data_IF_748233224786
#
_entry.id   IF_748233224786
#
_cell.length_a   1.000
_cell.length_b   1.000
_cell.length_c   1.000
_cell.angle_alpha   90.00
_cell.angle_beta   90.00
_cell.angle_gamma   90.00
#
_symmetry.space_group_name_H-M   'P 1'
#
loop_
_entity.id
_entity.type
_entity.pdbx_description
1 polymer ?
2 branched ?
3 non-polymer ?
4 non-polymer ?
5 water ?
#
# COMPACT_ATOMS: atom_id res chain seq x y z
N UNK A 9 21.11 13.17 9.32
CA UNK A 9 20.37 13.61 8.15
C UNK A 9 19.12 12.78 7.89
N UNK A 10 19.02 11.64 8.59
CA UNK A 10 17.91 10.72 8.37
C UNK A 10 16.56 11.34 8.70
N UNK A 11 16.56 12.49 9.38
CA UNK A 11 15.31 13.11 9.76
C UNK A 11 14.65 13.78 8.56
N UNK A 12 15.43 14.37 7.67
CA UNK A 12 14.89 15.28 6.67
C UNK A 12 14.29 14.51 5.50
N UNK A 13 12.97 14.53 5.39
CA UNK A 13 12.27 13.88 4.30
C UNK A 13 12.67 14.53 2.97
N UNK A 14 12.86 13.75 1.92
CA UNK A 14 13.26 14.33 0.63
C UNK A 14 12.15 15.19 0.05
N UNK A 15 12.55 16.18 -0.77
CA UNK A 15 11.59 17.01 -1.46
C UNK A 15 11.95 17.28 -2.91
N UNK A 16 13.11 16.79 -3.38
CA UNK A 16 13.46 16.82 -4.80
C UNK A 16 13.80 15.41 -5.26
N UNK A 17 13.33 15.07 -6.46
CA UNK A 17 13.41 13.72 -6.97
C UNK A 17 14.01 13.73 -8.37
N UNK A 18 14.71 12.67 -8.75
CA UNK A 18 15.28 12.61 -10.10
C UNK A 18 14.21 12.82 -11.15
N UNK A 19 14.48 13.61 -12.18
CA UNK A 19 13.47 13.86 -13.20
C UNK A 19 13.19 12.60 -14.00
N UNK A 20 11.94 12.34 -14.35
CA UNK A 20 11.62 11.12 -15.09
C UNK A 20 12.29 11.11 -16.46
N UNK A 21 12.54 9.91 -16.96
CA UNK A 21 13.23 9.77 -18.23
C UNK A 21 12.32 10.03 -19.42
N UNK A 22 11.00 9.99 -19.22
CA UNK A 22 10.03 10.14 -20.29
C UNK A 22 8.68 10.46 -19.66
N UNK A 23 7.92 11.34 -20.30
CA UNK A 23 6.64 11.80 -19.78
C UNK A 23 5.54 10.96 -20.40
N UNK A 24 5.01 10.02 -19.63
CA UNK A 24 3.97 9.13 -20.11
C UNK A 24 2.63 9.54 -19.52
N UNK A 25 1.59 8.93 -20.06
CA UNK A 25 0.22 9.10 -19.61
C UNK A 25 -0.28 7.75 -19.10
N UNK A 26 -0.83 7.73 -17.90
CA UNK A 26 -1.37 6.51 -17.32
C UNK A 26 -2.83 6.40 -17.71
N UNK A 27 -3.19 5.31 -18.40
CA UNK A 27 -4.58 5.02 -18.74
C UNK A 27 -5.18 4.22 -17.60
N UNK A 28 -5.84 4.93 -16.68
CA UNK A 28 -6.41 4.29 -15.50
C UNK A 28 -7.49 3.26 -15.84
N UNK A 29 -8.16 3.40 -16.99
CA UNK A 29 -9.24 2.50 -17.37
C UNK A 29 -8.78 1.23 -18.06
N UNK A 30 -7.53 1.18 -18.52
CA UNK A 30 -7.09 0.12 -19.42
C UNK A 30 -7.18 -1.24 -18.73
N UNK A 31 -7.96 -2.14 -19.31
CA UNK A 31 -8.10 -3.50 -18.81
C UNK A 31 -7.21 -4.39 -19.66
N UNK A 32 -6.11 -4.85 -19.09
CA UNK A 32 -5.20 -5.70 -19.84
C UNK A 32 -5.81 -7.08 -20.05
N UNK A 33 -5.30 -7.79 -21.06
CA UNK A 33 -5.68 -9.17 -21.23
C UNK A 33 -5.25 -9.98 -20.02
N UNK A 34 -5.78 -11.20 -19.92
CA UNK A 34 -5.34 -12.11 -18.88
C UNK A 34 -3.85 -12.39 -19.02
N UNK A 35 -3.21 -12.68 -17.88
CA UNK A 35 -1.77 -12.91 -17.90
C UNK A 35 -1.45 -14.23 -18.59
N UNK A 36 -0.50 -14.19 -19.53
CA UNK A 36 0.03 -15.43 -20.06
C UNK A 36 0.67 -16.22 -18.92
N UNK A 37 0.60 -17.54 -19.02
CA UNK A 37 1.10 -18.37 -17.92
C UNK A 37 2.61 -18.22 -17.80
N UNK A 38 3.12 -18.13 -16.56
CA UNK A 38 4.58 -18.07 -16.36
C UNK A 38 5.27 -19.43 -16.29
N UNK A 39 4.53 -20.54 -16.37
CA UNK A 39 5.09 -21.89 -16.24
C UNK A 39 5.57 -22.40 -17.59
N UNK A 40 6.88 -22.39 -17.82
CA UNK A 40 7.41 -23.06 -19.00
C UNK A 40 7.84 -24.47 -18.65
N UNK A 47 16.37 -21.19 -19.35
CA UNK A 47 16.13 -19.78 -19.04
C UNK A 47 17.30 -19.18 -18.27
N UNK A 48 17.62 -17.92 -18.58
CA UNK A 48 18.68 -17.19 -17.91
C UNK A 48 18.44 -17.15 -16.40
N UNK A 49 19.39 -17.66 -15.62
CA UNK A 49 19.23 -17.82 -14.17
C UNK A 49 20.28 -16.98 -13.44
N UNK A 50 19.83 -16.05 -12.60
CA UNK A 50 20.69 -15.19 -11.79
C UNK A 50 20.55 -15.55 -10.31
N UNK A 51 21.59 -15.24 -9.55
CA UNK A 51 21.69 -15.62 -8.14
C UNK A 51 21.68 -14.35 -7.28
N UNK A 52 20.83 -14.33 -6.26
CA UNK A 52 20.79 -13.22 -5.31
C UNK A 52 20.78 -13.82 -3.91
N UNK A 53 21.87 -13.70 -3.18
CA UNK A 53 21.83 -14.26 -1.84
C UNK A 53 22.21 -13.20 -0.83
N UNK A 54 21.36 -13.00 0.16
CA UNK A 54 21.66 -12.09 1.23
C UNK A 54 22.53 -12.81 2.25
N UNK A 55 23.53 -12.11 2.75
CA UNK A 55 24.42 -12.61 3.77
C UNK A 55 24.09 -12.12 5.18
N UNK A 56 23.12 -11.21 5.33
CA UNK A 56 22.76 -10.72 6.64
C UNK A 56 21.26 -10.44 6.66
N UNK A 57 20.66 -10.33 7.84
CA UNK A 57 19.26 -9.91 7.91
C UNK A 57 19.12 -8.43 7.53
N UNK A 58 17.95 -8.11 6.99
CA UNK A 58 17.55 -6.73 6.73
C UNK A 58 18.31 -6.10 5.57
N UNK A 59 18.89 -6.91 4.69
CA UNK A 59 19.52 -6.35 3.48
C UNK A 59 18.46 -5.77 2.56
N UNK A 60 18.88 -4.78 1.78
CA UNK A 60 18.17 -4.32 0.60
C UNK A 60 18.79 -5.02 -0.60
N UNK A 61 18.02 -5.87 -1.28
CA UNK A 61 18.55 -6.70 -2.35
C UNK A 61 18.07 -6.21 -3.70
N UNK A 62 18.83 -6.52 -4.74
CA UNK A 62 18.54 -6.04 -6.08
C UNK A 62 18.46 -7.21 -7.06
N UNK A 63 17.32 -7.33 -7.73
CA UNK A 63 17.11 -8.29 -8.81
C UNK A 63 17.30 -7.53 -10.11
N UNK A 64 18.54 -7.51 -10.60
CA UNK A 64 18.93 -6.76 -11.80
C UNK A 64 19.62 -7.71 -12.75
N UNK A 65 19.27 -7.62 -14.03
CA UNK A 65 19.83 -8.53 -15.03
C UNK A 65 19.61 -7.94 -16.41
N UNK A 66 20.70 -7.73 -17.16
CA UNK A 66 20.58 -7.22 -18.53
C UNK A 66 20.01 -8.27 -19.45
N UNK A 67 19.38 -7.80 -20.53
CA UNK A 67 18.72 -8.65 -21.50
C UNK A 67 19.05 -8.15 -22.90
N UNK A 68 19.29 -9.08 -23.82
CA UNK A 68 19.53 -8.68 -25.20
C UNK A 68 18.22 -8.28 -25.84
N UNK A 69 17.67 -7.14 -25.42
CA UNK A 69 16.38 -6.68 -25.88
C UNK A 69 16.58 -5.57 -26.92
N UNK A 70 17.66 -4.80 -26.77
CA UNK A 70 17.95 -3.75 -27.74
C UNK A 70 18.14 -4.35 -29.13
N UNK A 71 18.55 -5.61 -29.21
CA UNK A 71 18.47 -6.32 -30.47
C UNK A 71 17.07 -6.28 -31.04
N UNK A 72 16.06 -6.50 -30.18
CA UNK A 72 14.68 -6.53 -30.63
C UNK A 72 14.19 -5.15 -31.00
N UNK A 73 14.58 -4.14 -30.22
CA UNK A 73 14.11 -2.78 -30.50
C UNK A 73 14.75 -2.20 -31.74
N UNK A 74 15.98 -2.61 -32.07
CA UNK A 74 16.56 -2.20 -33.34
C UNK A 74 15.76 -2.75 -34.51
N UNK A 75 15.31 -4.02 -34.40
CA UNK A 75 14.44 -4.59 -35.42
C UNK A 75 13.17 -3.77 -35.58
N UNK A 76 12.53 -3.43 -34.46
CA UNK A 76 11.31 -2.64 -34.52
C UNK A 76 11.59 -1.24 -35.04
N UNK A 77 12.73 -0.66 -34.65
CA UNK A 77 13.05 0.70 -35.08
C UNK A 77 13.26 0.77 -36.58
N UNK A 78 14.01 -0.20 -37.13
CA UNK A 78 14.18 -0.26 -38.58
C UNK A 78 12.84 -0.52 -39.26
N UNK A 79 11.98 -1.32 -38.64
CA UNK A 79 10.65 -1.57 -39.19
C UNK A 79 9.71 -0.39 -39.08
N UNK A 80 10.14 0.71 -38.44
CA UNK A 80 9.34 1.92 -38.32
C UNK A 80 7.97 1.64 -37.71
N UNK A 81 7.95 0.74 -36.71
CA UNK A 81 6.74 0.29 -36.05
C UNK A 81 6.82 0.63 -34.56
N UNK A 82 5.81 1.35 -34.06
CA UNK A 82 5.68 1.50 -32.63
C UNK A 82 4.93 0.31 -32.05
N UNK A 83 5.30 -0.07 -30.81
CA UNK A 83 4.86 -1.33 -30.23
C UNK A 83 4.21 -1.13 -28.87
N UNK A 84 3.46 -2.15 -28.45
CA UNK A 84 3.02 -2.33 -27.08
C UNK A 84 3.88 -3.40 -26.40
N UNK A 85 3.96 -3.32 -25.06
CA UNK A 85 4.82 -4.21 -24.29
C UNK A 85 4.21 -4.44 -22.92
N UNK A 86 4.89 -5.26 -22.11
CA UNK A 86 4.39 -5.59 -20.77
C UNK A 86 5.52 -6.15 -19.90
N UNK A 87 5.55 -5.74 -18.64
CA UNK A 87 6.52 -6.20 -17.65
C UNK A 87 5.77 -6.83 -16.48
N UNK A 88 6.16 -8.05 -16.09
CA UNK A 88 5.51 -8.69 -14.95
C UNK A 88 6.54 -9.49 -14.14
N UNK A 89 6.52 -9.32 -12.82
CA UNK A 89 7.35 -10.09 -11.91
C UNK A 89 6.48 -11.10 -11.20
N UNK A 90 6.91 -12.36 -11.20
CA UNK A 90 6.26 -13.44 -10.49
C UNK A 90 7.20 -13.97 -9.41
N UNK A 91 6.62 -14.38 -8.27
CA UNK A 91 7.28 -15.31 -7.37
C UNK A 91 6.68 -16.68 -7.63
N UNK A 92 7.54 -17.64 -7.98
CA UNK A 92 7.13 -18.97 -8.40
C UNK A 92 7.15 -19.88 -7.20
N UNK A 93 6.01 -20.44 -6.84
CA UNK A 93 5.91 -21.45 -5.80
C UNK A 93 5.77 -22.83 -6.43
N UNK A 94 5.96 -23.91 -5.64
CA UNK A 94 5.89 -25.26 -6.24
C UNK A 94 4.64 -25.55 -7.03
N UNK A 95 3.48 -25.05 -6.60
CA UNK A 95 2.24 -25.32 -7.31
C UNK A 95 1.54 -24.09 -7.87
N UNK A 96 2.10 -22.88 -7.69
CA UNK A 96 1.42 -21.70 -8.19
C UNK A 96 2.43 -20.56 -8.34
N UNK A 97 1.95 -19.48 -8.96
CA UNK A 97 2.79 -18.31 -9.25
C UNK A 97 2.04 -17.04 -8.89
N UNK A 98 2.70 -16.18 -8.12
CA UNK A 98 2.08 -14.95 -7.61
C UNK A 98 2.62 -13.75 -8.37
N UNK A 99 1.83 -13.09 -9.20
CA UNK A 99 2.28 -11.81 -9.75
C UNK A 99 2.36 -10.75 -8.66
N UNK A 100 3.52 -10.09 -8.59
CA UNK A 100 3.77 -9.09 -7.55
C UNK A 100 4.06 -7.71 -8.11
N UNK A 101 4.28 -7.58 -9.42
CA UNK A 101 4.47 -6.27 -10.04
C UNK A 101 4.15 -6.42 -11.51
N UNK A 102 3.39 -5.46 -12.07
CA UNK A 102 2.85 -5.61 -13.42
C UNK A 102 2.56 -4.25 -14.04
N UNK A 103 3.05 -4.04 -15.27
CA UNK A 103 2.83 -2.79 -16.01
C UNK A 103 2.64 -3.11 -17.49
N UNK A 104 1.60 -2.53 -18.10
CA UNK A 104 1.38 -2.63 -19.54
C UNK A 104 1.82 -1.34 -20.22
N UNK A 105 2.49 -1.47 -21.36
CA UNK A 105 2.96 -0.31 -22.10
C UNK A 105 2.33 -0.28 -23.49
N UNK A 106 2.01 0.92 -23.99
CA UNK A 106 1.50 1.10 -25.35
C UNK A 106 2.13 2.33 -25.97
N UNK A 107 2.16 2.37 -27.30
CA UNK A 107 2.69 3.51 -28.06
C UNK A 107 4.13 3.80 -27.67
N UNK A 108 4.97 2.81 -27.89
CA UNK A 108 6.39 2.90 -27.58
C UNK A 108 7.16 3.22 -28.85
N UNK A 109 7.96 4.28 -28.81
CA UNK A 109 8.93 4.53 -29.88
C UNK A 109 10.13 3.61 -29.70
N UNK A 110 10.31 2.62 -30.58
CA UNK A 110 11.45 1.69 -30.45
C UNK A 110 12.82 2.34 -30.56
N UNK A 111 12.92 3.65 -30.83
CA UNK A 111 14.22 4.31 -30.82
C UNK A 111 14.65 4.71 -29.41
N UNK A 112 13.77 4.56 -28.44
CA UNK A 112 14.05 4.88 -27.05
C UNK A 112 14.27 3.59 -26.25
N UNK A 113 14.56 3.74 -24.96
CA UNK A 113 14.72 2.59 -24.08
C UNK A 113 13.36 2.03 -23.66
N UNK A 114 13.35 0.75 -23.32
CA UNK A 114 12.13 0.06 -22.89
C UNK A 114 11.41 0.86 -21.81
N UNK A 115 10.07 0.79 -21.84
CA UNK A 115 9.18 1.46 -20.90
C UNK A 115 9.21 2.99 -21.04
N UNK A 116 9.98 3.54 -21.95
CA UNK A 116 9.84 4.97 -22.30
C UNK A 116 8.78 5.10 -23.37
N UNK A 117 7.54 4.82 -22.97
CA UNK A 117 6.40 4.75 -23.86
C UNK A 117 5.42 5.88 -23.59
N UNK A 118 4.56 6.14 -24.56
CA UNK A 118 3.61 7.25 -24.42
C UNK A 118 2.55 6.95 -23.38
N UNK A 119 2.12 5.69 -23.28
CA UNK A 119 1.03 5.33 -22.40
C UNK A 119 1.42 4.09 -21.59
N UNK A 120 0.67 3.86 -20.52
CA UNK A 120 0.83 2.68 -19.71
C UNK A 120 -0.44 2.47 -18.90
N UNK A 121 -0.62 1.24 -18.43
CA UNK A 121 -1.65 0.96 -17.45
C UNK A 121 -1.26 1.56 -16.11
N UNK A 122 -2.12 1.33 -15.11
CA UNK A 122 -1.73 1.55 -13.74
C UNK A 122 -0.41 0.82 -13.47
N UNK A 123 0.42 1.43 -12.63
CA UNK A 123 1.62 0.78 -12.12
C UNK A 123 1.19 -0.11 -10.95
N UNK A 124 1.09 -1.41 -11.20
CA UNK A 124 0.46 -2.37 -10.29
C UNK A 124 1.48 -3.11 -9.43
N UNK A 125 1.12 -3.32 -8.16
CA UNK A 125 1.95 -3.98 -7.16
C UNK A 125 1.08 -4.79 -6.21
N UNK A 126 1.61 -5.91 -5.72
CA UNK A 126 1.03 -6.48 -4.51
C UNK A 126 1.03 -5.41 -3.42
N UNK A 127 -0.13 -5.17 -2.82
CA UNK A 127 -0.32 -3.92 -2.07
C UNK A 127 0.65 -3.81 -0.89
N UNK A 128 0.85 -4.90 -0.15
CA UNK A 128 1.77 -4.87 0.99
C UNK A 128 3.22 -4.70 0.58
N UNK A 129 3.53 -4.70 -0.72
CA UNK A 129 4.91 -4.49 -1.14
C UNK A 129 5.25 -3.03 -1.38
N UNK A 130 4.24 -2.15 -1.43
CA UNK A 130 4.41 -0.77 -1.90
C UNK A 130 5.60 -0.10 -1.22
N UNK A 131 5.65 -0.15 0.10
CA UNK A 131 6.69 0.56 0.83
C UNK A 131 7.96 -0.25 1.03
N UNK A 132 8.03 -1.46 0.46
CA UNK A 132 9.19 -2.33 0.65
C UNK A 132 9.83 -2.73 -0.68
N UNK A 133 9.46 -2.08 -1.79
CA UNK A 133 9.97 -2.47 -3.09
C UNK A 133 9.77 -1.33 -4.08
N UNK A 134 10.53 -1.39 -5.16
CA UNK A 134 10.49 -0.35 -6.18
C UNK A 134 11.30 -0.82 -7.39
N UNK A 135 10.99 -0.25 -8.55
CA UNK A 135 11.76 -0.53 -9.75
C UNK A 135 13.08 0.23 -9.73
N UNK A 136 14.06 -0.31 -10.44
CA UNK A 136 15.32 0.38 -10.64
C UNK A 136 15.17 1.44 -11.74
N UNK A 137 16.25 2.17 -12.00
CA UNK A 137 16.14 3.39 -12.82
C UNK A 137 15.69 3.08 -14.24
N UNK A 138 16.08 1.93 -14.79
CA UNK A 138 15.68 1.57 -16.15
C UNK A 138 14.34 0.85 -16.18
N UNK A 139 13.66 0.76 -15.03
CA UNK A 139 12.35 0.18 -14.80
C UNK A 139 12.29 -1.34 -15.00
N UNK A 140 13.42 -1.99 -15.32
CA UNK A 140 13.44 -3.42 -15.54
C UNK A 140 13.83 -4.25 -14.32
N UNK A 141 14.52 -3.65 -13.35
CA UNK A 141 14.91 -4.35 -12.15
C UNK A 141 13.96 -4.09 -10.99
N UNK A 142 14.20 -4.82 -9.90
CA UNK A 142 13.35 -4.79 -8.72
C UNK A 142 14.24 -4.77 -7.48
N UNK A 143 14.00 -3.83 -6.57
CA UNK A 143 14.73 -3.75 -5.31
C UNK A 143 13.78 -4.09 -4.18
N UNK A 144 14.22 -4.98 -3.28
CA UNK A 144 13.42 -5.40 -2.13
C UNK A 144 14.09 -4.94 -0.84
N UNK A 145 13.39 -4.11 -0.08
CA UNK A 145 13.87 -3.60 1.20
C UNK A 145 13.55 -4.59 2.30
N UNK A 146 14.58 -5.07 2.99
CA UNK A 146 14.49 -5.99 4.13
C UNK A 146 13.38 -7.05 3.97
N UNK A 147 13.44 -7.88 2.94
CA UNK A 147 12.48 -8.99 2.84
C UNK A 147 12.68 -10.00 3.97
N UNK A 148 11.58 -10.64 4.37
CA UNK A 148 11.65 -11.68 5.39
C UNK A 148 12.21 -12.98 4.84
N UNK A 149 12.46 -13.93 5.74
CA UNK A 149 12.97 -15.23 5.33
C UNK A 149 12.04 -15.91 4.33
N UNK A 150 10.73 -15.71 4.50
CA UNK A 150 9.72 -16.33 3.63
C UNK A 150 9.74 -15.80 2.21
N UNK A 151 10.48 -14.72 1.95
CA UNK A 151 10.70 -14.22 0.59
C UNK A 151 11.77 -15.00 -0.17
N UNK A 152 12.43 -15.97 0.48
CA UNK A 152 13.33 -16.86 -0.25
C UNK A 152 12.55 -17.66 -1.28
N UNK A 153 13.20 -17.94 -2.40
CA UNK A 153 12.56 -18.74 -3.42
C UNK A 153 12.93 -18.23 -4.79
N UNK A 154 12.09 -18.55 -5.76
CA UNK A 154 12.36 -18.29 -7.16
C UNK A 154 11.47 -17.15 -7.68
N UNK A 155 12.09 -16.17 -8.33
CA UNK A 155 11.42 -15.04 -8.92
C UNK A 155 11.67 -15.04 -10.42
N UNK A 156 10.63 -14.70 -11.19
CA UNK A 156 10.68 -14.77 -12.65
C UNK A 156 10.25 -13.44 -13.22
N UNK A 157 11.12 -12.81 -14.00
CA UNK A 157 10.77 -11.60 -14.72
C UNK A 157 10.36 -12.00 -16.14
N UNK A 158 9.17 -11.58 -16.55
CA UNK A 158 8.66 -11.85 -17.89
C UNK A 158 8.49 -10.51 -18.58
N UNK A 159 9.31 -10.26 -19.59
CA UNK A 159 9.17 -9.09 -20.45
C UNK A 159 8.44 -9.52 -21.71
N UNK A 160 7.36 -8.83 -22.06
CA UNK A 160 6.61 -9.06 -23.29
C UNK A 160 6.77 -7.85 -24.18
N UNK A 161 7.37 -8.03 -25.34
CA UNK A 161 7.58 -6.93 -26.28
C UNK A 161 7.12 -7.39 -27.65
N UNK A 162 6.01 -6.82 -28.13
CA UNK A 162 5.43 -7.13 -29.45
C UNK A 162 5.16 -8.62 -29.61
N UNK A 163 4.58 -9.24 -28.57
CA UNK A 163 4.26 -10.65 -28.60
C UNK A 163 5.37 -11.59 -28.18
N UNK A 164 6.63 -11.19 -28.34
CA UNK A 164 7.74 -12.03 -27.89
C UNK A 164 7.91 -11.94 -26.38
N UNK A 165 8.51 -12.97 -25.79
CA UNK A 165 8.66 -13.06 -24.33
C UNK A 165 10.08 -13.43 -23.94
N UNK A 166 10.75 -12.52 -23.23
CA UNK A 166 12.06 -12.74 -22.63
C UNK A 166 11.88 -13.13 -21.16
N UNK A 167 12.61 -14.15 -20.71
CA UNK A 167 12.48 -14.68 -19.35
C UNK A 167 13.79 -14.58 -18.58
N UNK A 168 13.69 -14.14 -17.33
CA UNK A 168 14.83 -14.10 -16.43
C UNK A 168 14.39 -14.63 -15.08
N UNK A 169 15.17 -15.58 -14.55
CA UNK A 169 14.91 -16.16 -13.25
C UNK A 169 15.95 -15.66 -12.24
N UNK A 170 15.50 -15.51 -11.00
CA UNK A 170 16.33 -15.06 -9.89
C UNK A 170 16.12 -16.06 -8.77
N UNK A 171 17.21 -16.67 -8.32
CA UNK A 171 17.19 -17.59 -7.19
C UNK A 171 17.68 -16.80 -5.98
N UNK A 172 16.77 -16.57 -5.03
CA UNK A 172 16.94 -15.58 -3.95
C UNK A 172 17.02 -16.31 -2.61
N UNK A 173 18.06 -16.01 -1.83
CA UNK A 173 18.27 -16.62 -0.52
C UNK A 173 18.26 -15.51 0.54
N UNK A 174 17.34 -15.62 1.49
CA UNK A 174 17.24 -14.70 2.63
C UNK A 174 17.54 -15.51 3.88
N UNK A 175 18.46 -15.08 4.75
CA UNK A 175 18.69 -15.84 5.99
C UNK A 175 17.42 -15.91 6.81
N UNK A 176 17.37 -16.91 7.69
CA UNK A 176 16.19 -17.13 8.50
C UNK A 176 16.23 -16.39 9.82
N UNK A 177 17.34 -15.74 10.15
CA UNK A 177 17.38 -14.93 11.36
C UNK A 177 16.37 -13.79 11.23
N UNK A 178 15.61 -13.56 12.29
CA UNK A 178 14.53 -12.59 12.21
C UNK A 178 15.06 -11.19 11.94
N UNK A 179 14.44 -10.51 10.96
CA UNK A 179 14.72 -9.11 10.70
C UNK A 179 13.65 -8.25 11.35
N UNK A 180 14.00 -7.34 12.27
CA UNK A 180 12.98 -6.57 12.99
C UNK A 180 12.17 -5.62 12.11
N UNK A 181 12.59 -5.35 10.88
CA UNK A 181 11.84 -4.46 10.02
C UNK A 181 11.24 -5.19 8.83
N UNK A 182 11.39 -6.51 8.75
CA UNK A 182 10.76 -7.28 7.68
C UNK A 182 9.25 -7.37 7.90
N UNK A 183 8.55 -7.72 6.83
CA UNK A 183 7.09 -7.85 6.85
C UNK A 183 6.71 -9.12 6.09
N UNK A 184 5.88 -9.95 6.72
CA UNK A 184 5.42 -11.17 6.07
C UNK A 184 4.51 -10.85 4.89
N UNK A 185 4.85 -11.36 3.70
CA UNK A 185 4.10 -11.04 2.50
C UNK A 185 3.07 -12.11 2.09
N UNK A 186 3.09 -13.29 2.71
CA UNK A 186 2.19 -14.40 2.39
C UNK A 186 2.05 -14.58 0.88
N UNK A 187 3.19 -14.76 0.23
CA UNK A 187 3.16 -14.81 -1.23
C UNK A 187 2.34 -15.99 -1.76
N UNK A 188 2.30 -17.09 -0.98
CA UNK A 188 1.59 -18.29 -1.34
C UNK A 188 0.12 -18.31 -1.00
N UNK A 189 -0.46 -17.18 -0.63
CA UNK A 189 -1.89 -17.20 -0.36
C UNK A 189 -2.62 -17.49 -1.66
N UNK A 190 -3.61 -18.39 -1.64
CA UNK A 190 -4.23 -18.82 -2.91
C UNK A 190 -4.96 -17.71 -3.65
N UNK A 191 -5.38 -16.65 -2.97
CA UNK A 191 -6.03 -15.54 -3.68
C UNK A 191 -5.07 -14.87 -4.66
N UNK A 192 -3.78 -14.75 -4.27
CA UNK A 192 -2.79 -14.15 -5.15
C UNK A 192 -1.88 -15.18 -5.82
N UNK A 193 -1.77 -16.38 -5.27
CA UNK A 193 -0.90 -17.42 -5.84
C UNK A 193 -1.74 -18.29 -6.78
N UNK A 194 -1.64 -18.02 -8.09
CA UNK A 194 -2.52 -18.62 -9.09
C UNK A 194 -1.94 -19.92 -9.64
N UNK A 195 -2.79 -20.95 -9.76
CA UNK A 195 -2.37 -22.25 -10.29
C UNK A 195 -2.09 -22.17 -11.79
N UNK A 196 -1.40 -23.18 -12.36
CA UNK A 196 -1.21 -23.19 -13.81
C UNK A 196 -2.52 -23.24 -14.58
N UNK A 197 -3.55 -23.86 -14.00
CA UNK A 197 -4.85 -23.90 -14.64
C UNK A 197 -5.46 -22.50 -14.73
N UNK A 198 -5.45 -21.76 -13.62
CA UNK A 198 -6.05 -20.43 -13.62
C UNK A 198 -5.42 -19.54 -14.68
N UNK A 199 -4.11 -19.70 -14.91
CA UNK A 199 -3.49 -18.99 -16.01
C UNK A 199 -4.01 -19.49 -17.36
N UNK A 200 -4.02 -20.82 -17.55
CA UNK A 200 -4.46 -21.42 -18.81
C UNK A 200 -5.91 -21.05 -19.15
N UNK A 201 -6.83 -21.19 -18.20
CA UNK A 201 -8.21 -20.76 -18.40
C UNK A 201 -8.35 -19.26 -18.57
N UNK A 202 -7.26 -18.51 -18.59
CA UNK A 202 -7.33 -17.08 -18.77
C UNK A 202 -7.95 -16.33 -17.62
N UNK A 203 -7.90 -16.86 -16.41
CA UNK A 203 -8.64 -16.28 -15.30
C UNK A 203 -7.83 -15.34 -14.40
N UNK A 204 -6.62 -14.95 -14.80
CA UNK A 204 -5.75 -14.15 -13.93
C UNK A 204 -5.67 -12.75 -14.50
N UNK A 205 -6.24 -11.78 -13.81
CA UNK A 205 -6.25 -10.39 -14.23
C UNK A 205 -5.64 -9.57 -13.10
N UNK A 206 -4.47 -8.98 -13.36
CA UNK A 206 -3.77 -8.28 -12.28
C UNK A 206 -4.58 -7.10 -11.74
N UNK A 207 -5.42 -6.49 -12.58
CA UNK A 207 -6.20 -5.35 -12.13
C UNK A 207 -7.15 -5.72 -11.00
N UNK A 208 -7.55 -6.99 -10.92
CA UNK A 208 -8.53 -7.38 -9.92
C UNK A 208 -7.95 -7.51 -8.52
N UNK A 209 -6.67 -7.89 -8.37
CA UNK A 209 -6.14 -8.17 -7.04
C UNK A 209 -4.82 -7.48 -6.69
N UNK A 210 -4.14 -6.86 -7.64
CA UNK A 210 -2.96 -6.07 -7.34
C UNK A 210 -3.37 -4.60 -7.14
N UNK A 211 -2.72 -3.93 -6.20
CA UNK A 211 -2.97 -2.52 -5.99
C UNK A 211 -2.14 -1.64 -6.93
N UNK A 212 -2.62 -0.41 -7.12
CA UNK A 212 -1.91 0.59 -7.90
C UNK A 212 -0.99 1.40 -6.98
N UNK A 213 0.11 1.87 -7.55
CA UNK A 213 0.91 2.92 -6.91
C UNK A 213 1.63 3.65 -8.04
N UNK A 214 1.08 4.78 -8.46
CA UNK A 214 1.44 5.41 -9.73
C UNK A 214 2.51 6.49 -9.61
N UNK A 215 3.18 6.59 -8.46
CA UNK A 215 4.39 7.39 -8.35
C UNK A 215 5.39 6.99 -9.43
N UNK A 216 6.06 7.94 -10.06
CA UNK A 216 7.15 7.57 -10.98
C UNK A 216 8.28 6.86 -10.23
N UNK A 217 8.98 5.98 -10.96
CA UNK A 217 10.02 5.16 -10.36
C UNK A 217 11.01 6.01 -9.54
N UNK A 218 11.40 7.16 -10.09
CA UNK A 218 12.33 8.03 -9.38
C UNK A 218 11.83 8.38 -8.00
N UNK A 219 10.53 8.66 -7.87
CA UNK A 219 9.98 9.05 -6.57
C UNK A 219 9.73 7.85 -5.69
N UNK A 220 9.21 6.76 -6.27
CA UNK A 220 9.07 5.52 -5.51
C UNK A 220 10.39 5.09 -4.91
N UNK A 221 11.45 5.05 -5.74
CA UNK A 221 12.74 4.62 -5.23
C UNK A 221 13.25 5.57 -4.16
N UNK A 222 13.08 6.88 -4.37
CA UNK A 222 13.56 7.85 -3.39
C UNK A 222 12.90 7.62 -2.05
N UNK A 223 11.60 7.35 -2.05
CA UNK A 223 10.92 7.12 -0.79
C UNK A 223 11.31 5.78 -0.17
N UNK A 224 11.55 4.77 -1.01
CA UNK A 224 11.94 3.47 -0.48
C UNK A 224 13.26 3.57 0.27
N UNK A 225 14.26 4.20 -0.35
CA UNK A 225 15.54 4.41 0.33
C UNK A 225 15.36 5.22 1.60
N UNK A 226 14.56 6.30 1.56
CA UNK A 226 14.42 7.12 2.76
C UNK A 226 13.71 6.35 3.88
N UNK A 227 12.67 5.59 3.54
CA UNK A 227 11.98 4.80 4.55
C UNK A 227 12.88 3.72 5.13
N UNK A 228 13.67 3.07 4.27
CA UNK A 228 14.54 1.98 4.73
C UNK A 228 15.60 2.52 5.69
N UNK A 229 16.29 3.60 5.30
CA UNK A 229 17.30 4.18 6.18
C UNK A 229 16.66 4.72 7.46
N UNK A 230 15.48 5.33 7.35
CA UNK A 230 14.82 5.82 8.57
C UNK A 230 14.48 4.69 9.53
N UNK A 231 14.15 3.50 9.03
CA UNK A 231 13.94 2.32 9.88
C UNK A 231 15.26 1.77 10.42
N UNK A 232 16.40 2.34 10.03
CA UNK A 232 17.69 1.88 10.47
C UNK A 232 18.43 0.96 9.50
N UNK A 233 18.02 0.89 8.24
CA UNK A 233 18.68 0.01 7.31
C UNK A 233 19.99 0.58 6.78
N UNK A 234 20.84 -0.29 6.29
CA UNK A 234 22.12 0.10 5.73
C UNK A 234 22.00 0.06 4.21
N UNK A 235 21.97 1.23 3.60
CA UNK A 235 21.75 1.37 2.17
C UNK A 235 23.01 0.97 1.41
N UNK A 236 22.92 0.04 0.46
CA UNK A 236 24.11 -0.34 -0.30
C UNK A 236 24.66 0.84 -1.10
N UNK A 237 25.98 0.86 -1.26
CA UNK A 237 26.64 1.89 -2.07
C UNK A 237 26.10 1.88 -3.49
N UNK A 238 25.82 0.70 -4.01
CA UNK A 238 25.56 0.51 -5.41
C UNK A 238 24.73 -0.74 -5.56
N UNK A 239 23.69 -0.68 -6.38
CA UNK A 239 22.95 -1.88 -6.73
C UNK A 239 23.70 -2.57 -7.84
N UNK A 240 23.93 -3.86 -7.70
CA UNK A 240 24.73 -4.58 -8.68
C UNK A 240 23.86 -5.55 -9.47
N UNK A 241 24.23 -5.75 -10.74
CA UNK A 241 23.63 -6.82 -11.52
C UNK A 241 23.79 -8.16 -10.81
N UNK A 242 22.69 -8.92 -10.74
CA UNK A 242 22.75 -10.26 -10.18
C UNK A 242 23.60 -11.15 -11.09
N UNK A 243 24.50 -11.93 -10.49
CA UNK A 243 25.41 -12.77 -11.28
C UNK A 243 24.69 -13.96 -11.87
N UNK A 244 25.09 -14.34 -13.08
CA UNK A 244 24.70 -15.63 -13.62
C UNK A 244 25.26 -16.76 -12.76
N UNK A 245 24.57 -17.90 -12.79
CA UNK A 245 25.03 -19.05 -12.03
C UNK A 245 26.41 -19.47 -12.53
N UNK A 246 27.34 -19.67 -11.59
CA UNK A 246 28.75 -19.91 -11.91
C UNK A 246 28.96 -21.37 -12.34
N UNK A 247 29.31 -21.54 -13.62
CA UNK A 247 29.77 -22.83 -14.13
C UNK A 247 30.98 -23.30 -13.32
N UNK A 248 31.11 -24.60 -13.04
CA UNK A 248 32.24 -25.07 -12.23
C UNK A 248 33.59 -24.75 -12.87
N UNK A 249 34.61 -24.74 -12.03
CA UNK A 249 36.00 -24.50 -12.41
C UNK A 249 36.76 -25.82 -12.30
N UNK A 250 37.30 -26.36 -13.41
CA UNK A 250 38.06 -27.62 -13.35
C UNK A 250 39.34 -27.51 -12.52
N UNK B 11 -4.57 16.53 -13.30
CA UNK B 11 -3.78 15.81 -14.28
C UNK B 11 -2.27 16.08 -14.12
N UNK B 12 -1.94 17.30 -13.68
CA UNK B 12 -0.58 17.69 -13.33
C UNK B 12 -0.33 17.42 -11.85
N UNK B 13 0.76 16.72 -11.55
CA UNK B 13 0.92 16.12 -10.23
C UNK B 13 1.25 17.19 -9.18
N UNK B 14 0.71 17.07 -7.98
CA UNK B 14 0.93 18.09 -6.94
C UNK B 14 2.38 18.14 -6.49
N UNK B 15 2.88 19.37 -6.28
CA UNK B 15 4.23 19.57 -5.76
C UNK B 15 4.28 20.47 -4.53
N UNK B 16 3.16 21.09 -4.14
CA UNK B 16 3.05 21.84 -2.90
C UNK B 16 1.93 21.28 -2.04
N UNK B 17 2.20 21.15 -0.75
CA UNK B 17 1.33 20.44 0.16
C UNK B 17 1.00 21.33 1.35
N UNK B 18 -0.15 21.10 1.98
CA UNK B 18 -0.47 21.84 3.20
C UNK B 18 0.60 21.64 4.25
N UNK B 19 0.95 22.69 5.00
CA UNK B 19 1.94 22.52 6.06
C UNK B 19 1.40 21.65 7.17
N UNK B 20 2.24 20.85 7.81
CA UNK B 20 1.75 19.94 8.87
C UNK B 20 1.28 20.68 10.11
N UNK B 21 0.30 20.09 10.78
CA UNK B 21 -0.18 20.66 12.05
C UNK B 21 0.92 20.67 13.11
N UNK B 22 1.76 19.63 13.12
CA UNK B 22 2.66 19.42 14.24
C UNK B 22 3.81 18.53 13.78
N UNK B 23 5.03 18.90 14.15
CA UNK B 23 6.20 18.09 13.81
C UNK B 23 6.31 16.93 14.80
N UNK B 24 6.21 15.71 14.30
CA UNK B 24 6.24 14.55 15.18
C UNK B 24 7.33 13.58 14.72
N UNK B 25 7.66 12.64 15.58
CA UNK B 25 8.63 11.60 15.27
C UNK B 25 7.92 10.25 15.24
N UNK B 26 8.18 9.47 14.22
CA UNK B 26 7.61 8.14 14.11
C UNK B 26 8.59 7.15 14.70
N UNK B 27 8.12 6.33 15.64
CA UNK B 27 8.90 5.29 16.31
C UNK B 27 8.62 3.98 15.56
N UNK B 28 9.42 3.73 14.52
CA UNK B 28 9.19 2.58 13.63
C UNK B 28 9.29 1.24 14.37
N UNK B 29 10.08 1.17 15.44
CA UNK B 29 10.23 -0.08 16.19
C UNK B 29 9.06 -0.36 17.14
N UNK B 30 8.26 0.66 17.47
CA UNK B 30 7.29 0.53 18.54
C UNK B 30 6.24 -0.53 18.21
N UNK B 31 5.92 -1.36 19.21
CA UNK B 31 4.99 -2.47 19.08
C UNK B 31 3.89 -2.24 20.09
N UNK B 32 2.73 -1.85 19.61
CA UNK B 32 1.60 -1.63 20.52
C UNK B 32 1.19 -2.94 21.16
N UNK B 33 0.60 -2.83 22.34
CA UNK B 33 -0.03 -3.99 22.93
C UNK B 33 -1.24 -4.41 22.09
N UNK B 34 -1.69 -5.65 22.32
CA UNK B 34 -2.76 -6.22 21.52
C UNK B 34 -3.98 -5.31 21.55
N UNK B 35 -4.77 -5.39 20.47
CA UNK B 35 -5.90 -4.49 20.29
C UNK B 35 -7.06 -4.91 21.19
N UNK B 36 -7.61 -3.93 21.91
CA UNK B 36 -8.84 -4.18 22.68
C UNK B 36 -9.95 -4.62 21.73
N UNK B 37 -10.77 -5.54 22.18
CA UNK B 37 -11.86 -6.01 21.35
C UNK B 37 -12.78 -4.84 21.00
N UNK B 38 -13.18 -4.69 19.73
CA UNK B 38 -14.15 -3.64 19.38
C UNK B 38 -15.59 -4.05 19.65
N UNK B 39 -15.82 -5.32 19.97
CA UNK B 39 -17.17 -5.81 20.24
C UNK B 39 -17.58 -5.35 21.63
N UNK B 40 -18.39 -4.30 21.70
CA UNK B 40 -18.91 -3.83 22.97
C UNK B 40 -20.37 -4.27 23.06
N UNK B 41 -20.58 -5.57 23.28
CA UNK B 41 -21.93 -6.11 23.41
C UNK B 41 -22.68 -5.45 24.56
N UNK B 42 -22.01 -5.26 25.70
CA UNK B 42 -22.66 -4.71 26.88
C UNK B 42 -23.27 -3.33 26.59
N UNK B 43 -22.48 -2.43 26.02
CA UNK B 43 -22.92 -1.05 25.79
C UNK B 43 -23.22 -0.82 24.32
N UNK B 44 -24.13 -1.66 23.79
CA UNK B 44 -24.54 -1.52 22.40
C UNK B 44 -25.51 -0.36 22.20
N UNK B 45 -26.21 0.07 23.25
CA UNK B 45 -27.38 0.93 23.09
C UNK B 45 -27.02 2.41 22.93
N UNK B 46 -25.89 2.85 23.48
CA UNK B 46 -25.62 4.28 23.61
C UNK B 46 -24.48 4.77 22.72
N UNK B 47 -24.02 3.97 21.76
CA UNK B 47 -22.92 4.40 20.89
C UNK B 47 -23.44 5.43 19.91
N UNK B 48 -22.72 6.56 19.80
CA UNK B 48 -23.05 7.58 18.82
C UNK B 48 -22.98 6.96 17.43
N UNK B 49 -24.12 6.89 16.74
CA UNK B 49 -24.21 6.22 15.46
C UNK B 49 -24.61 7.21 14.38
N UNK B 50 -23.83 7.24 13.31
CA UNK B 50 -24.04 8.19 12.23
C UNK B 50 -24.37 7.42 10.96
N UNK B 51 -24.88 8.17 9.98
CA UNK B 51 -25.36 7.67 8.70
C UNK B 51 -24.52 8.32 7.62
N UNK B 52 -24.09 7.54 6.65
CA UNK B 52 -23.35 8.06 5.50
C UNK B 52 -23.82 7.26 4.28
N UNK B 53 -24.41 7.95 3.31
CA UNK B 53 -24.99 7.29 2.14
C UNK B 53 -24.48 7.98 0.88
N UNK B 54 -24.06 7.17 -0.10
CA UNK B 54 -23.82 7.64 -1.46
C UNK B 54 -25.00 7.20 -2.32
N UNK B 55 -25.44 8.08 -3.24
CA UNK B 55 -26.53 7.75 -4.15
C UNK B 55 -26.06 7.55 -5.58
N UNK B 56 -24.79 7.79 -5.87
CA UNK B 56 -24.21 7.54 -7.18
C UNK B 56 -22.94 6.71 -6.99
N UNK B 57 -22.56 5.92 -7.98
CA UNK B 57 -21.29 5.18 -7.85
C UNK B 57 -20.11 6.13 -7.94
N UNK B 58 -18.97 5.66 -7.42
CA UNK B 58 -17.69 6.34 -7.58
C UNK B 58 -17.59 7.65 -6.80
N UNK B 59 -18.39 7.80 -5.74
CA UNK B 59 -18.28 8.97 -4.88
C UNK B 59 -17.06 8.88 -3.95
N UNK B 60 -16.63 10.04 -3.50
CA UNK B 60 -15.69 10.16 -2.39
C UNK B 60 -16.49 10.55 -1.16
N UNK B 61 -16.54 9.68 -0.15
CA UNK B 61 -17.35 9.91 1.04
C UNK B 61 -16.43 10.16 2.23
N UNK B 62 -16.97 10.83 3.23
CA UNK B 62 -16.22 11.20 4.43
C UNK B 62 -16.93 10.67 5.66
N UNK B 63 -16.16 10.11 6.58
CA UNK B 63 -16.65 9.62 7.87
C UNK B 63 -16.13 10.58 8.92
N UNK B 64 -16.97 11.56 9.26
CA UNK B 64 -16.62 12.66 10.16
C UNK B 64 -17.66 12.72 11.27
N UNK B 65 -17.18 12.87 12.51
CA UNK B 65 -18.10 12.98 13.65
C UNK B 65 -17.37 13.64 14.80
N UNK B 66 -17.93 14.73 15.32
CA UNK B 66 -17.35 15.37 16.48
C UNK B 66 -17.53 14.48 17.70
N UNK B 67 -16.63 14.65 18.67
CA UNK B 67 -16.66 13.92 19.94
C UNK B 67 -16.44 14.91 21.07
N UNK B 68 -16.65 14.43 22.30
CA UNK B 68 -16.32 15.24 23.48
C UNK B 68 -14.85 15.11 23.87
N UNK B 69 -13.98 14.82 22.90
CA UNK B 69 -12.57 14.60 23.20
C UNK B 69 -11.93 15.85 23.82
N UNK B 70 -12.39 17.04 23.44
CA UNK B 70 -11.77 18.25 23.96
C UNK B 70 -12.02 18.42 25.45
N UNK B 71 -13.13 17.86 25.96
CA UNK B 71 -13.38 17.89 27.38
C UNK B 71 -12.43 16.96 28.13
N UNK B 72 -12.08 15.81 27.54
CA UNK B 72 -11.09 14.95 28.17
C UNK B 72 -9.73 15.64 28.16
N UNK B 73 -9.41 16.35 27.07
CA UNK B 73 -8.11 17.00 26.99
C UNK B 73 -7.99 18.12 28.01
N UNK B 74 -9.09 18.81 28.32
CA UNK B 74 -9.05 19.86 29.31
C UNK B 74 -8.72 19.29 30.69
N UNK B 75 -9.33 18.16 31.04
CA UNK B 75 -9.03 17.51 32.32
C UNK B 75 -7.55 17.12 32.41
N UNK B 76 -7.01 16.54 31.34
CA UNK B 76 -5.60 16.16 31.34
C UNK B 76 -4.72 17.39 31.40
N UNK B 77 -5.13 18.47 30.75
CA UNK B 77 -4.38 19.72 30.77
C UNK B 77 -4.33 20.30 32.18
N UNK B 78 -5.48 20.33 32.84
CA UNK B 78 -5.52 20.81 34.22
C UNK B 78 -4.64 19.95 35.11
N UNK B 79 -4.61 18.65 34.83
CA UNK B 79 -3.75 17.72 35.58
C UNK B 79 -2.30 17.78 35.14
N UNK B 80 -1.97 18.62 34.16
CA UNK B 80 -0.64 18.69 33.56
C UNK B 80 -0.08 17.30 33.25
N UNK B 81 -0.87 16.50 32.53
CA UNK B 81 -0.58 15.08 32.32
C UNK B 81 -0.23 14.82 30.85
N UNK B 82 1.07 14.72 30.55
CA UNK B 82 1.50 14.16 29.28
C UNK B 82 0.91 12.76 29.15
N UNK B 83 0.45 12.39 27.96
CA UNK B 83 -0.41 11.21 27.87
C UNK B 83 -0.13 10.40 26.60
N UNK B 84 -0.68 9.18 26.59
CA UNK B 84 -0.64 8.24 25.48
C UNK B 84 -2.05 8.02 24.95
N UNK B 85 -2.13 7.60 23.69
CA UNK B 85 -3.43 7.51 23.03
C UNK B 85 -3.30 6.60 21.82
N UNK B 86 -4.47 6.18 21.31
CA UNK B 86 -4.52 5.29 20.14
C UNK B 86 -5.78 5.61 19.34
N UNK B 87 -5.64 5.52 18.02
CA UNK B 87 -6.76 5.68 17.10
C UNK B 87 -6.86 4.41 16.27
N UNK B 88 -8.07 3.81 16.24
CA UNK B 88 -8.30 2.59 15.47
C UNK B 88 -9.67 2.59 14.79
N UNK B 89 -9.68 2.29 13.50
CA UNK B 89 -10.91 2.14 12.71
C UNK B 89 -11.13 0.67 12.42
N UNK B 90 -12.35 0.19 12.62
CA UNK B 90 -12.74 -1.16 12.25
C UNK B 90 -13.89 -1.12 11.27
N UNK B 91 -13.95 -2.13 10.41
CA UNK B 91 -15.19 -2.56 9.78
C UNK B 91 -15.71 -3.77 10.56
N UNK B 92 -16.93 -3.64 11.08
CA UNK B 92 -17.53 -4.66 11.93
C UNK B 92 -18.38 -5.56 11.05
N UNK B 93 -17.96 -6.81 10.89
CA UNK B 93 -18.79 -7.81 10.23
C UNK B 93 -19.59 -8.59 11.27
N UNK B 94 -20.52 -9.46 10.84
CA UNK B 94 -21.30 -10.21 11.83
C UNK B 94 -20.48 -11.13 12.74
N UNK B 95 -19.42 -11.76 12.25
CA UNK B 95 -18.64 -12.68 13.06
C UNK B 95 -17.22 -12.22 13.34
N UNK B 96 -16.79 -11.09 12.80
CA UNK B 96 -15.42 -10.64 13.01
C UNK B 96 -15.35 -9.14 12.76
N UNK B 97 -14.17 -8.57 13.07
CA UNK B 97 -13.92 -7.15 12.92
C UNK B 97 -12.55 -6.92 12.30
N UNK B 98 -12.52 -6.14 11.22
CA UNK B 98 -11.28 -5.84 10.49
C UNK B 98 -10.75 -4.48 10.91
N UNK B 99 -9.59 -4.38 11.56
CA UNK B 99 -8.96 -3.06 11.71
C UNK B 99 -8.39 -2.60 10.38
N UNK B 100 -8.71 -1.36 9.99
CA UNK B 100 -8.34 -0.86 8.68
C UNK B 100 -7.41 0.34 8.75
N UNK B 101 -7.26 0.97 9.91
CA UNK B 101 -6.36 2.09 10.13
C UNK B 101 -6.03 2.10 11.61
N UNK B 102 -4.77 2.37 11.97
CA UNK B 102 -4.38 2.33 13.37
C UNK B 102 -3.16 3.20 13.57
N UNK B 103 -3.19 4.05 14.59
CA UNK B 103 -2.04 4.86 14.99
C UNK B 103 -1.96 4.87 16.51
N UNK B 104 -0.76 4.69 17.06
CA UNK B 104 -0.51 4.90 18.47
C UNK B 104 0.23 6.22 18.67
N UNK B 105 -0.09 6.93 19.73
CA UNK B 105 0.45 8.25 19.99
C UNK B 105 1.09 8.28 21.36
N UNK B 106 2.25 8.92 21.45
CA UNK B 106 2.96 9.05 22.71
C UNK B 106 3.50 10.46 22.86
N UNK B 107 3.83 10.81 24.10
CA UNK B 107 4.32 12.15 24.47
C UNK B 107 3.34 13.22 24.00
N UNK B 108 2.06 12.97 24.27
CA UNK B 108 1.02 13.90 23.89
C UNK B 108 0.90 15.02 24.90
N UNK B 109 1.01 16.25 24.43
CA UNK B 109 0.76 17.47 25.19
C UNK B 109 -0.74 17.76 25.20
N UNK B 110 -1.40 17.66 26.36
CA UNK B 110 -2.86 17.86 26.39
C UNK B 110 -3.31 19.31 26.20
N UNK B 111 -2.39 20.26 26.02
CA UNK B 111 -2.79 21.60 25.61
C UNK B 111 -3.03 21.68 24.11
N UNK B 112 -2.61 20.69 23.35
CA UNK B 112 -2.79 20.69 21.91
C UNK B 112 -4.02 19.85 21.56
N UNK B 113 -4.33 19.81 20.26
CA UNK B 113 -5.39 18.95 19.74
C UNK B 113 -4.93 17.49 19.68
N UNK B 114 -5.92 16.60 19.63
CA UNK B 114 -5.65 15.17 19.51
C UNK B 114 -4.71 14.90 18.34
N UNK B 115 -3.79 13.96 18.55
CA UNK B 115 -2.76 13.53 17.61
C UNK B 115 -1.71 14.59 17.31
N UNK B 116 -1.71 15.71 18.03
CA UNK B 116 -0.60 16.65 17.96
C UNK B 116 0.42 16.29 19.04
N UNK B 117 1.05 15.13 18.83
CA UNK B 117 1.87 14.48 19.84
C UNK B 117 3.31 14.38 19.36
N UNK B 118 4.27 14.46 20.30
CA UNK B 118 5.67 14.42 19.89
C UNK B 118 6.05 13.09 19.23
N UNK B 119 5.40 12.00 19.59
CA UNK B 119 5.76 10.68 19.06
C UNK B 119 4.52 9.94 18.57
N UNK B 120 4.75 8.99 17.64
CA UNK B 120 3.70 8.07 17.22
C UNK B 120 4.33 6.84 16.61
N UNK B 121 3.52 5.79 16.50
CA UNK B 121 3.89 4.58 15.80
C UNK B 121 3.87 4.83 14.30
N UNK B 122 4.30 3.84 13.53
CA UNK B 122 3.96 3.77 12.12
C UNK B 122 2.48 4.08 11.94
N UNK B 123 2.16 4.75 10.84
CA UNK B 123 0.79 5.05 10.46
C UNK B 123 0.28 3.87 9.66
N UNK B 124 -0.61 3.08 10.26
CA UNK B 124 -0.94 1.76 9.73
C UNK B 124 -2.30 1.76 9.04
N UNK B 125 -2.36 1.03 7.92
CA UNK B 125 -3.52 0.89 7.05
C UNK B 125 -3.60 -0.53 6.50
N UNK B 126 -4.81 -0.98 6.19
CA UNK B 126 -4.92 -2.10 5.26
C UNK B 126 -4.23 -1.71 3.97
N UNK B 127 -3.28 -2.53 3.53
CA UNK B 127 -2.37 -2.11 2.47
C UNK B 127 -3.12 -1.71 1.20
N UNK B 128 -4.18 -2.43 0.86
CA UNK B 128 -4.93 -2.12 -0.35
C UNK B 128 -5.76 -0.85 -0.22
N UNK B 129 -5.86 -0.26 0.98
CA UNK B 129 -6.58 1.02 1.14
C UNK B 129 -5.70 2.24 0.95
N UNK B 130 -4.37 2.12 1.07
CA UNK B 130 -3.46 3.26 1.05
C UNK B 130 -3.88 4.33 0.06
N UNK B 131 -4.16 3.94 -1.17
CA UNK B 131 -4.40 4.87 -2.26
C UNK B 131 -5.87 5.21 -2.39
N UNK B 132 -6.73 4.62 -1.56
CA UNK B 132 -8.17 4.80 -1.66
C UNK B 132 -8.76 5.40 -0.38
N UNK B 133 -7.93 5.80 0.58
CA UNK B 133 -8.42 6.33 1.84
C UNK B 133 -7.37 7.26 2.41
N UNK B 134 -7.79 8.11 3.35
CA UNK B 134 -6.86 9.00 4.05
C UNK B 134 -7.59 9.63 5.23
N UNK B 135 -6.80 10.13 6.18
CA UNK B 135 -7.40 10.85 7.31
C UNK B 135 -7.80 12.26 6.90
N UNK B 136 -8.75 12.82 7.65
CA UNK B 136 -9.12 14.20 7.48
C UNK B 136 -8.13 15.10 8.23
N UNK B 137 -8.33 16.42 8.14
CA UNK B 137 -7.31 17.36 8.60
C UNK B 137 -7.06 17.24 10.11
N UNK B 138 -8.08 16.95 10.91
CA UNK B 138 -7.88 16.77 12.34
C UNK B 138 -7.47 15.34 12.71
N UNK B 139 -7.23 14.49 11.72
CA UNK B 139 -6.75 13.10 11.79
C UNK B 139 -7.76 12.13 12.41
N UNK B 140 -8.94 12.61 12.84
CA UNK B 140 -9.95 11.77 13.48
C UNK B 140 -11.01 11.25 12.51
N UNK B 141 -11.08 11.79 11.30
CA UNK B 141 -12.04 11.37 10.33
C UNK B 141 -11.35 10.55 9.26
N UNK B 142 -12.15 10.00 8.38
CA UNK B 142 -11.67 9.05 7.40
C UNK B 142 -12.41 9.27 6.09
N UNK B 143 -11.67 9.43 5.00
CA UNK B 143 -12.23 9.68 3.68
C UNK B 143 -11.99 8.47 2.79
N UNK B 144 -13.03 8.00 2.11
CA UNK B 144 -12.94 6.86 1.20
C UNK B 144 -13.17 7.34 -0.23
N UNK B 145 -12.21 7.07 -1.11
CA UNK B 145 -12.33 7.49 -2.51
C UNK B 145 -12.82 6.31 -3.34
N UNK B 146 -13.96 6.48 -4.00
CA UNK B 146 -14.55 5.46 -4.86
C UNK B 146 -14.57 4.08 -4.22
N UNK B 147 -15.17 3.92 -3.03
CA UNK B 147 -15.30 2.57 -2.47
C UNK B 147 -16.32 1.77 -3.26
N UNK B 148 -16.18 0.45 -3.22
CA UNK B 148 -17.08 -0.42 -3.94
C UNK B 148 -18.31 -0.73 -3.09
N UNK B 149 -19.34 -1.28 -3.74
CA UNK B 149 -20.55 -1.68 -3.02
C UNK B 149 -20.24 -2.52 -1.79
N UNK B 150 -19.26 -3.42 -1.90
CA UNK B 150 -18.93 -4.29 -0.76
C UNK B 150 -18.34 -3.51 0.41
N UNK B 151 -17.96 -2.24 0.23
CA UNK B 151 -17.50 -1.42 1.34
C UNK B 151 -18.64 -0.87 2.19
N UNK B 152 -19.89 -1.07 1.76
CA UNK B 152 -21.05 -0.77 2.60
C UNK B 152 -20.96 -1.50 3.93
N UNK B 153 -21.47 -0.87 4.99
CA UNK B 153 -21.57 -1.58 6.24
C UNK B 153 -21.28 -0.67 7.43
N UNK B 154 -20.87 -1.30 8.53
CA UNK B 154 -20.76 -0.60 9.81
C UNK B 154 -19.29 -0.38 10.13
N UNK B 155 -18.88 0.88 10.22
CA UNK B 155 -17.52 1.24 10.59
C UNK B 155 -17.53 1.84 11.99
N UNK B 156 -16.63 1.37 12.83
CA UNK B 156 -16.57 1.81 14.22
C UNK B 156 -15.23 2.45 14.48
N UNK B 157 -15.25 3.70 14.94
CA UNK B 157 -14.04 4.41 15.29
C UNK B 157 -13.84 4.30 16.79
N UNK B 158 -12.64 3.85 17.20
CA UNK B 158 -12.28 3.65 18.59
C UNK B 158 -11.14 4.60 18.94
N UNK B 159 -11.44 5.62 19.74
CA UNK B 159 -10.44 6.56 20.23
C UNK B 159 -10.09 6.19 21.66
N UNK B 160 -8.83 5.84 21.91
CA UNK B 160 -8.36 5.51 23.24
C UNK B 160 -7.46 6.64 23.75
N UNK B 161 -7.76 7.13 24.96
CA UNK B 161 -7.02 8.26 25.50
C UNK B 161 -6.96 8.14 27.01
N UNK B 162 -5.73 8.00 27.54
CA UNK B 162 -5.51 7.83 28.97
C UNK B 162 -6.43 6.74 29.54
N UNK B 163 -6.40 5.57 28.91
CA UNK B 163 -7.24 4.46 29.31
C UNK B 163 -8.70 4.56 28.94
N UNK B 164 -9.24 5.76 28.73
CA UNK B 164 -10.63 5.94 28.33
C UNK B 164 -10.80 5.67 26.83
N UNK B 165 -12.02 5.25 26.45
CA UNK B 165 -12.33 4.90 25.06
C UNK B 165 -13.63 5.56 24.59
N UNK B 166 -13.55 6.30 23.47
CA UNK B 166 -14.71 6.92 22.83
C UNK B 166 -15.06 6.17 21.55
N UNK B 167 -16.33 5.83 21.37
CA UNK B 167 -16.79 5.08 20.21
C UNK B 167 -17.73 5.92 19.35
N UNK B 168 -17.50 5.91 18.04
CA UNK B 168 -18.41 6.45 17.05
C UNK B 168 -18.62 5.39 15.99
N UNK B 169 -19.88 5.09 15.67
CA UNK B 169 -20.25 4.14 14.62
C UNK B 169 -20.74 4.87 13.39
N UNK B 170 -20.40 4.36 12.20
CA UNK B 170 -20.87 4.92 10.95
C UNK B 170 -21.50 3.80 10.14
N UNK B 171 -22.77 3.95 9.81
CA UNK B 171 -23.47 3.03 8.91
C UNK B 171 -23.36 3.57 7.49
N UNK B 172 -22.64 2.87 6.62
CA UNK B 172 -22.29 3.36 5.28
C UNK B 172 -23.04 2.56 4.22
N UNK B 173 -23.64 3.27 3.25
CA UNK B 173 -24.42 2.69 2.16
C UNK B 173 -23.84 3.11 0.82
N UNK B 174 -23.57 2.14 -0.05
CA UNK B 174 -22.96 2.38 -1.36
C UNK B 174 -23.81 1.71 -2.43
N UNK B 175 -24.08 2.37 -3.55
CA UNK B 175 -24.92 1.74 -4.58
C UNK B 175 -24.31 0.42 -5.05
N UNK B 176 -25.20 -0.52 -5.39
CA UNK B 176 -24.82 -1.84 -5.88
C UNK B 176 -24.18 -1.80 -7.25
N UNK B 177 -24.43 -0.74 -8.01
CA UNK B 177 -23.85 -0.63 -9.34
C UNK B 177 -22.32 -0.64 -9.26
N UNK B 178 -21.69 -1.34 -10.19
CA UNK B 178 -20.23 -1.41 -10.19
C UNK B 178 -19.63 -0.05 -10.52
N UNK B 179 -18.67 0.40 -9.68
CA UNK B 179 -17.84 1.56 -9.93
C UNK B 179 -16.60 1.14 -10.70
N UNK B 180 -16.31 1.76 -11.84
CA UNK B 180 -15.18 1.32 -12.67
C UNK B 180 -13.81 1.66 -12.10
N UNK B 181 -13.72 2.60 -11.15
CA UNK B 181 -12.44 2.91 -10.55
C UNK B 181 -12.29 2.35 -9.15
N UNK B 182 -13.27 1.57 -8.70
CA UNK B 182 -13.27 1.00 -7.36
C UNK B 182 -12.39 -0.24 -7.31
N UNK B 183 -12.07 -0.65 -6.09
CA UNK B 183 -11.22 -1.82 -5.86
C UNK B 183 -11.82 -2.64 -4.72
N UNK B 184 -11.91 -3.96 -4.92
CA UNK B 184 -12.45 -4.83 -3.89
C UNK B 184 -11.47 -4.97 -2.73
N UNK B 185 -11.93 -4.68 -1.51
CA UNK B 185 -11.05 -4.65 -0.35
C UNK B 185 -11.03 -5.97 0.42
N UNK B 186 -11.93 -6.91 0.11
CA UNK B 186 -12.05 -8.18 0.84
C UNK B 186 -11.93 -7.97 2.33
N UNK B 187 -12.75 -7.05 2.85
CA UNK B 187 -12.71 -6.75 4.27
C UNK B 187 -13.02 -7.97 5.13
N UNK B 188 -13.79 -8.93 4.61
CA UNK B 188 -14.24 -10.04 5.42
C UNK B 188 -13.27 -11.20 5.52
N UNK B 189 -12.07 -11.05 4.97
CA UNK B 189 -11.12 -12.14 4.87
C UNK B 189 -10.60 -12.55 6.25
N UNK B 190 -10.63 -13.84 6.60
CA UNK B 190 -10.17 -14.28 7.94
C UNK B 190 -8.77 -13.81 8.30
N UNK B 191 -7.88 -13.61 7.32
CA UNK B 191 -6.53 -13.13 7.63
C UNK B 191 -6.54 -11.76 8.28
N UNK B 192 -7.57 -10.96 8.02
CA UNK B 192 -7.66 -9.60 8.58
C UNK B 192 -8.94 -9.33 9.35
N UNK B 193 -10.00 -10.10 9.16
CA UNK B 193 -11.23 -9.96 9.93
C UNK B 193 -11.14 -10.92 11.11
N UNK B 194 -11.15 -10.38 12.32
CA UNK B 194 -10.75 -11.11 13.52
C UNK B 194 -11.95 -11.39 14.39
N UNK B 195 -12.05 -12.62 14.88
CA UNK B 195 -13.19 -13.01 15.70
C UNK B 195 -13.10 -12.35 17.07
N UNK B 196 -14.22 -12.24 17.78
CA UNK B 196 -14.17 -11.78 19.18
C UNK B 196 -13.19 -12.58 20.04
N UNK B 197 -13.04 -13.88 19.79
CA UNK B 197 -12.12 -14.67 20.60
C UNK B 197 -10.69 -14.26 20.35
N UNK B 198 -10.33 -14.03 19.08
CA UNK B 198 -8.99 -13.58 18.77
C UNK B 198 -8.67 -12.27 19.47
N UNK B 199 -9.65 -11.37 19.59
CA UNK B 199 -9.41 -10.11 20.30
C UNK B 199 -9.23 -10.36 21.79
N UNK B 200 -10.18 -11.08 22.40
CA UNK B 200 -10.09 -11.38 23.83
C UNK B 200 -8.81 -12.13 24.16
N UNK B 201 -8.41 -13.05 23.33
CA UNK B 201 -7.19 -13.77 23.68
C UNK B 201 -5.92 -12.93 23.50
N UNK B 202 -6.02 -11.63 23.25
CA UNK B 202 -4.82 -10.83 23.08
C UNK B 202 -3.99 -11.17 21.86
N UNK B 203 -4.63 -11.61 20.79
CA UNK B 203 -3.87 -12.09 19.64
C UNK B 203 -3.80 -11.11 18.48
N UNK B 204 -4.46 -9.95 18.56
CA UNK B 204 -4.57 -9.05 17.41
C UNK B 204 -3.55 -7.94 17.58
N UNK B 205 -2.54 -7.95 16.70
CA UNK B 205 -1.44 -6.98 16.72
C UNK B 205 -1.38 -6.34 15.34
N UNK B 206 -1.76 -5.06 15.25
CA UNK B 206 -1.91 -4.41 13.95
C UNK B 206 -0.60 -4.42 13.19
N UNK B 207 0.53 -4.31 13.88
CA UNK B 207 1.83 -4.31 13.22
C UNK B 207 2.04 -5.56 12.36
N UNK B 208 1.44 -6.69 12.76
CA UNK B 208 1.63 -7.95 12.03
C UNK B 208 1.12 -7.87 10.61
N UNK B 209 -0.06 -7.28 10.42
CA UNK B 209 -0.77 -7.47 9.16
C UNK B 209 -1.32 -6.19 8.54
N UNK B 210 -1.21 -5.03 9.18
CA UNK B 210 -1.43 -3.78 8.46
C UNK B 210 -0.11 -3.28 7.92
N UNK B 211 -0.16 -2.56 6.80
CA UNK B 211 1.01 -1.89 6.28
C UNK B 211 1.09 -0.45 6.75
N UNK B 212 2.21 0.19 6.44
CA UNK B 212 2.49 1.55 6.86
C UNK B 212 2.37 2.50 5.67
N UNK B 213 1.96 3.74 5.94
CA UNK B 213 2.07 4.80 4.94
C UNK B 213 2.37 6.09 5.71
N UNK B 214 3.66 6.40 5.82
CA UNK B 214 4.16 7.40 6.75
C UNK B 214 4.22 8.81 6.16
N UNK B 215 3.39 9.10 5.16
CA UNK B 215 3.23 10.47 4.74
C UNK B 215 2.40 11.21 5.79
N UNK B 216 2.71 12.49 6.05
CA UNK B 216 1.79 13.28 6.86
C UNK B 216 0.44 13.37 6.19
N UNK B 217 -0.60 13.59 7.01
CA UNK B 217 -1.98 13.58 6.51
C UNK B 217 -2.15 14.52 5.32
N UNK B 218 -1.57 15.72 5.42
CA UNK B 218 -1.74 16.70 4.35
C UNK B 218 -1.24 16.20 3.02
N UNK B 219 -0.14 15.44 3.01
CA UNK B 219 0.39 14.88 1.77
C UNK B 219 -0.46 13.70 1.31
N UNK B 220 -0.77 12.78 2.23
CA UNK B 220 -1.66 11.68 1.90
C UNK B 220 -3.02 12.20 1.37
N UNK B 221 -3.62 13.17 2.05
CA UNK B 221 -4.89 13.66 1.53
C UNK B 221 -4.71 14.32 0.17
N UNK B 222 -3.61 15.05 -0.03
CA UNK B 222 -3.39 15.69 -1.33
C UNK B 222 -3.26 14.65 -2.43
N UNK B 223 -2.46 13.60 -2.19
CA UNK B 223 -2.33 12.57 -3.23
C UNK B 223 -3.65 11.86 -3.46
N UNK B 224 -4.39 11.56 -2.39
CA UNK B 224 -5.68 10.91 -2.55
C UNK B 224 -6.59 11.70 -3.50
N UNK B 225 -6.69 13.01 -3.29
CA UNK B 225 -7.57 13.81 -4.13
C UNK B 225 -7.08 13.80 -5.57
N UNK B 226 -5.78 14.05 -5.78
CA UNK B 226 -5.23 14.06 -7.13
C UNK B 226 -5.48 12.73 -7.84
N UNK B 227 -5.32 11.61 -7.13
CA UNK B 227 -5.52 10.31 -7.76
C UNK B 227 -6.98 10.07 -8.11
N UNK B 228 -7.88 10.48 -7.22
CA UNK B 228 -9.31 10.36 -7.47
C UNK B 228 -9.68 11.11 -8.74
N UNK B 229 -9.38 12.41 -8.77
CA UNK B 229 -9.69 13.26 -9.91
C UNK B 229 -9.06 12.71 -11.20
N UNK B 230 -7.81 12.25 -11.12
CA UNK B 230 -7.15 11.69 -12.29
C UNK B 230 -7.94 10.51 -12.85
N UNK B 231 -8.58 9.71 -12.00
CA UNK B 231 -9.40 8.61 -12.48
C UNK B 231 -10.74 9.08 -13.01
N UNK B 232 -11.00 10.39 -12.99
CA UNK B 232 -12.28 10.94 -13.41
C UNK B 232 -13.31 11.01 -12.31
N UNK B 233 -12.90 11.06 -11.05
CA UNK B 233 -13.84 11.22 -9.97
C UNK B 233 -14.25 12.67 -9.85
N UNK B 234 -15.47 12.87 -9.36
CA UNK B 234 -15.98 14.21 -9.11
C UNK B 234 -15.69 14.54 -7.66
N UNK B 235 -14.87 15.55 -7.45
CA UNK B 235 -14.39 15.88 -6.10
C UNK B 235 -15.40 16.81 -5.44
N UNK B 236 -15.97 16.43 -4.29
CA UNK B 236 -16.96 17.30 -3.65
C UNK B 236 -16.34 18.60 -3.15
N UNK B 237 -17.17 19.64 -3.09
CA UNK B 237 -16.71 20.97 -2.69
C UNK B 237 -16.14 20.95 -1.28
N UNK B 238 -16.79 20.23 -0.36
CA UNK B 238 -16.28 20.11 0.99
C UNK B 238 -16.86 18.87 1.64
N UNK B 239 -16.25 18.48 2.76
CA UNK B 239 -16.68 17.33 3.55
C UNK B 239 -17.52 17.80 4.73
N UNK B 240 -18.54 17.02 5.09
CA UNK B 240 -19.46 17.41 6.15
C UNK B 240 -19.52 16.34 7.22
N UNK B 241 -19.90 16.77 8.43
CA UNK B 241 -20.15 15.84 9.51
C UNK B 241 -21.32 14.93 9.17
N UNK B 242 -21.19 13.65 9.51
CA UNK B 242 -22.29 12.73 9.29
C UNK B 242 -23.43 13.06 10.23
N UNK B 243 -24.66 12.88 9.76
CA UNK B 243 -25.84 13.11 10.57
C UNK B 243 -26.10 11.90 11.46
N UNK B 244 -26.60 12.18 12.66
CA UNK B 244 -26.87 11.11 13.63
C UNK B 244 -28.10 10.30 13.21
N UNK B 245 -28.20 9.10 13.77
CA UNK B 245 -29.34 8.23 13.47
C UNK B 245 -30.65 8.87 13.93
N UNK B 246 -31.44 9.37 12.98
CA UNK B 246 -32.71 10.03 13.26
C UNK B 246 -33.77 9.60 12.24
#
# INVERSE_FOLDING_TARGET
>A
EKAKRAVRGRQDRPKEFPPPRYNYTILTRYNATALASPFINDQVKNVDLRIVTATRPCEMIALIAKTNIDSILKELAAAQKTYSARLTWFKIMPTCATPIHDVSYMKCNPKLSFAMCDERSDILWQASLITMAAETDDELGLVLAAPAHSASGLYRRVIEIDGRRIYTDFSVTIPSERCPIAFEQNFGNPDRCKTPEQYSRGEVFTRRFLGEFNFPQGEHMTWLKFWFVYDGGNLPVQFYEAQAFARPVPPDNHPGFDSVESEITQNKTDPKPGQADPKPNQPFKWPSIKHLAPRLDEVDEVIEPVTKPPKTSKSNSTFENLYFQGHHHHHH
>B
EKAKRAVRGRQDRPKEFPPPRYNYTILTRYNATALASPFINDQVKNVDLRIVTATRPCEMIALIAKTNIDSILKELAAAQKTYSARLTWFKIMPTCATPIHDVSYMKCNPKLSFAMCDERSDILWQASLITMAAETDDELGLVLAAPAHSASGLYRRVIEIDGRRIYTDFSVTIPSERCPIAFEQNFGNPDRCKTPEQYSRGEVFTRRFLGEFNFPQGEHMTWLKFWFVYDGGNLPVQFYEAQAFARPVPPDNHPGFDSVESEITQNKTDPKPGQADPKPNQPFKWPSIKHLAPRLDEVDEVIEPVTKPPKTSKSNSTFENLYFQGHHHHHH
#
